data_IF_921635720189
#
_entry.id   IF_921635720189
#
_cell.length_a   1.000
_cell.length_b   1.000
_cell.length_c   1.000
_cell.angle_alpha   90.00
_cell.angle_beta   90.00
_cell.angle_gamma   90.00
#
_symmetry.space_group_name_H-M   'P 1'
#
loop_
_entity.id
_entity.type
_entity.pdbx_description
1 polymer ?
#
# COMPACT_ATOMS: atom_id res chain seq x y z
N UNK A 1 -59.85 4.33 9.91
CA UNK A 1 -58.99 5.19 9.98
C UNK A 1 -57.46 5.30 9.32
N UNK A 2 -57.42 5.11 8.04
CA UNK A 2 -56.34 4.59 7.55
C UNK A 2 -55.04 5.71 7.62
N UNK A 3 -54.05 5.05 8.10
CA UNK A 3 -52.73 5.81 7.62
C UNK A 3 -52.11 5.07 7.05
N UNK A 4 -51.48 6.03 5.95
CA UNK A 4 -50.57 5.65 4.55
C UNK A 4 -48.95 5.54 4.74
N UNK A 5 -48.99 4.21 4.43
CA UNK A 5 -47.46 3.64 4.27
C UNK A 5 -46.50 4.27 3.62
N UNK A 6 -45.74 5.52 3.81
CA UNK A 6 -44.98 5.85 3.33
C UNK A 6 -43.51 5.38 2.89
N UNK A 7 -43.65 4.62 1.82
CA UNK A 7 -42.45 4.17 1.72
C UNK A 7 -40.81 4.60 1.62
N UNK A 8 -40.26 4.45 2.09
CA UNK A 8 -38.93 4.71 1.96
C UNK A 8 -38.15 4.17 1.19
N UNK A 9 -37.95 4.75 -0.04
CA UNK A 9 -37.23 4.20 -1.21
C UNK A 9 -35.37 5.07 -0.52
N UNK A 10 -35.24 3.71 -0.70
CA UNK A 10 -33.67 3.90 0.37
C UNK A 10 -32.66 4.07 -1.38
N UNK A 11 -31.96 5.23 -2.01
CA UNK A 11 -31.24 5.23 -3.32
C UNK A 11 -30.27 4.81 -2.27
N UNK A 12 -30.02 3.16 -3.54
CA UNK A 12 -28.28 2.62 -2.89
C UNK A 12 -27.94 3.56 -4.23
N UNK A 13 -26.70 4.67 -3.62
CA UNK A 13 -25.71 5.18 -4.20
C UNK A 13 -24.42 4.09 -5.06
N UNK A 14 -24.85 4.15 -6.00
CA UNK A 14 -23.97 2.82 -6.78
C UNK A 14 -22.07 3.61 -6.63
N UNK A 15 -21.47 3.47 -6.01
CA UNK A 15 -20.12 4.03 -5.61
C UNK A 15 -19.29 3.23 -6.74
N UNK A 16 -18.77 4.04 -7.46
CA UNK A 16 -17.93 3.27 -8.59
C UNK A 16 -16.90 2.87 -7.93
N UNK A 17 -16.10 2.03 -8.24
CA UNK A 17 -15.35 1.35 -7.85
C UNK A 17 -13.60 2.72 -8.06
N UNK A 18 -13.01 2.46 -7.72
CA UNK A 18 -11.80 3.26 -7.77
C UNK A 18 -10.92 2.97 -9.22
N UNK A 19 -10.54 3.53 -9.96
CA UNK A 19 -9.99 3.44 -11.22
C UNK A 19 -8.66 2.71 -10.54
N UNK A 20 -7.99 1.58 -11.25
CA UNK A 20 -6.79 1.27 -11.64
C UNK A 20 -6.13 1.48 -12.11
N UNK A 21 -4.53 1.84 -11.67
CA UNK A 21 -3.50 3.02 -11.85
C UNK A 21 -2.45 1.54 -11.69
N UNK A 22 -1.11 2.47 -12.15
CA UNK A 22 0.08 1.71 -12.09
C UNK A 22 1.05 2.96 -11.16
N UNK A 23 1.67 1.97 -10.32
CA UNK A 23 2.46 2.90 -9.28
C UNK A 23 3.94 2.41 -9.54
N UNK A 24 5.27 3.53 -9.28
CA UNK A 24 6.42 2.69 -9.66
C UNK A 24 7.19 3.53 -8.28
N UNK A 25 8.54 2.71 -7.90
CA UNK A 25 8.80 2.95 -6.53
C UNK A 25 9.41 1.85 -6.18
N UNK A 26 10.16 2.07 -5.22
CA UNK A 26 11.19 1.34 -4.12
C UNK A 26 10.18 0.73 -2.69
N UNK A 27 10.27 -0.50 -2.91
CA UNK A 27 9.53 -1.58 -1.73
C UNK A 27 10.54 -0.96 -0.31
N UNK A 28 9.70 -0.52 0.45
CA UNK A 28 10.57 -0.15 1.75
C UNK A 28 9.73 -0.53 2.92
N UNK A 29 9.91 -0.42 4.21
CA UNK A 29 9.20 -0.50 5.27
C UNK A 29 8.67 1.21 5.76
N UNK A 30 7.68 0.65 6.74
CA UNK A 30 6.73 2.19 7.22
C UNK A 30 7.10 3.27 8.32
N UNK A 31 8.73 2.85 8.95
CA UNK A 31 9.28 3.33 9.74
C UNK A 31 10.57 4.20 9.02
N UNK A 32 11.44 3.40 8.41
CA UNK A 32 12.25 4.19 7.78
C UNK A 32 12.20 4.82 6.19
N UNK A 33 11.55 4.34 5.43
CA UNK A 33 10.70 4.66 4.48
C UNK A 33 11.35 5.26 3.08
N UNK A 34 12.53 5.63 3.21
CA UNK A 34 13.51 6.09 2.17
C UNK A 34 15.22 6.32 2.32
N UNK A 35 15.24 6.20 4.31
CA UNK A 35 16.36 6.03 4.63
C UNK A 35 16.58 4.99 5.70
N UNK A 36 17.31 4.07 5.51
CA UNK A 36 17.99 3.00 6.22
C UNK A 36 19.23 3.29 6.52
N UNK A 37 20.32 4.62 6.50
CA UNK A 37 21.40 4.44 7.04
C UNK A 37 21.41 4.69 8.72
N UNK A 38 20.46 5.19 9.20
CA UNK A 38 20.33 5.98 10.40
C UNK A 38 20.32 4.42 11.39
N UNK A 39 19.23 3.51 10.91
CA UNK A 39 19.01 2.40 12.03
C UNK A 39 19.75 1.35 11.11
N UNK A 40 20.23 1.14 10.05
CA UNK A 40 20.78 -0.32 9.76
C UNK A 40 20.80 -1.30 10.28
N UNK A 41 19.48 -1.96 9.98
CA UNK A 41 19.75 -3.31 11.26
C UNK A 41 19.95 -4.47 9.61
N UNK A 42 21.26 -4.38 9.66
CA UNK A 42 21.36 -5.63 8.22
C UNK A 42 22.86 -4.60 7.41
N UNK A 43 23.44 -5.77 6.77
CA UNK A 43 24.51 -5.37 5.89
C UNK A 43 23.83 -5.00 4.63
N UNK A 44 22.75 -4.73 4.25
CA UNK A 44 21.70 -4.13 3.16
C UNK A 44 20.13 -3.68 3.79
N UNK A 45 20.26 -2.56 2.68
CA UNK A 45 18.71 -1.81 2.63
C UNK A 45 17.48 -3.33 2.78
N UNK A 46 17.44 -4.09 2.26
CA UNK A 46 17.16 -5.09 1.60
C UNK A 46 16.38 -5.91 3.44
N UNK A 47 17.64 -6.48 4.18
CA UNK A 47 17.33 -6.98 5.23
C UNK A 47 17.39 -5.79 6.44
N UNK A 48 17.36 -4.59 6.17
CA UNK A 48 17.08 -3.87 7.33
C UNK A 48 15.55 -3.53 6.90
N UNK A 49 15.16 -3.64 5.88
CA UNK A 49 13.38 -3.64 5.94
C UNK A 49 12.80 -4.57 6.28
N UNK A 50 13.52 -5.80 6.33
CA UNK A 50 12.49 -7.42 6.87
C UNK A 50 12.98 -7.02 7.97
N UNK A 51 14.33 -6.58 8.98
CA UNK A 51 14.22 -6.93 10.15
C UNK A 51 12.95 -5.81 10.39
N UNK A 52 12.57 -4.74 10.05
CA UNK A 52 12.03 -3.64 10.51
C UNK A 52 10.65 -4.23 10.52
N UNK A 53 10.53 -5.10 9.98
CA UNK A 53 8.82 -5.84 9.90
C UNK A 53 8.54 -7.07 10.72
N UNK A 54 9.74 -7.65 11.00
CA UNK A 54 9.72 -8.84 11.62
C UNK A 54 10.20 -8.63 13.48
N UNK A 55 11.03 -7.98 13.54
CA UNK A 55 11.32 -7.22 14.48
C UNK A 55 10.70 -6.01 15.52
N UNK A 56 9.75 -5.01 14.42
CA UNK A 56 9.28 -4.00 14.90
C UNK A 56 7.98 -3.64 14.60
N UNK A 57 7.07 -4.68 13.88
CA UNK A 57 6.08 -5.13 13.27
C UNK A 57 5.88 -3.84 12.31
N UNK A 58 6.98 -3.07 11.38
CA UNK A 58 6.90 -2.59 10.74
C UNK A 58 6.11 -2.91 9.42
N UNK A 59 5.57 -1.98 8.07
CA UNK A 59 4.47 -2.74 7.17
C UNK A 59 5.34 -2.53 5.65
N UNK A 60 5.48 -3.19 5.31
CA UNK A 60 5.67 -3.05 3.46
C UNK A 60 5.36 -1.60 2.64
N UNK A 61 5.79 -0.64 2.59
CA UNK A 61 5.47 0.16 1.64
C UNK A 61 6.12 0.28 0.66
N UNK A 62 5.29 1.02 -0.78
CA UNK A 62 6.08 1.88 -1.90
C UNK A 62 6.26 3.39 -1.28
N UNK A 63 7.90 3.94 -1.39
CA UNK A 63 8.03 4.63 -1.88
C UNK A 63 8.00 5.30 -3.29
N UNK A 64 7.58 6.13 -3.85
CA UNK A 64 7.87 6.52 -5.01
C UNK A 64 8.90 7.32 -5.35
N UNK A 65 9.64 7.87 -4.46
CA UNK A 65 10.89 9.01 -4.55
C UNK A 65 10.40 10.08 -3.73
N UNK A 66 8.97 10.35 -2.96
CA UNK A 66 8.38 11.49 -2.55
C UNK A 66 7.44 10.95 -1.55
N UNK A 67 6.50 10.03 -1.97
CA UNK A 67 5.46 10.10 -1.54
C UNK A 67 5.63 8.18 -0.93
N UNK A 68 4.92 8.00 0.44
CA UNK A 68 4.96 6.69 0.95
C UNK A 68 3.56 6.12 1.40
N UNK A 69 3.20 4.75 0.28
CA UNK A 69 1.88 4.05 0.20
C UNK A 69 2.04 2.76 0.83
N UNK A 70 1.03 2.69 1.93
CA UNK A 70 0.89 1.43 2.52
C UNK A 70 0.25 0.34 1.47
N UNK A 71 0.78 -0.69 1.43
CA UNK A 71 0.41 -2.24 0.71
C UNK A 71 -0.28 -2.64 1.18
N UNK A 72 -1.49 -3.35 0.71
CA UNK A 72 -2.68 -3.88 1.28
C UNK A 72 -1.93 -5.60 0.92
N UNK A 73 -1.23 -5.82 0.12
CA UNK A 73 -0.40 -6.49 0.04
C UNK A 73 0.97 -6.91 1.15
N UNK A 74 1.27 -7.84 2.44
CA UNK A 74 2.51 -7.48 2.89
C UNK A 74 2.99 -9.28 3.26
N UNK A 75 2.97 -9.34 1.66
CA UNK A 75 3.91 -10.91 1.49
C UNK A 75 4.71 -10.96 0.59
N UNK A 76 4.09 -10.68 -0.31
CA UNK A 76 4.87 -10.26 -1.78
C UNK A 76 5.84 -9.49 -1.90
N UNK A 77 5.98 -8.40 -1.20
CA UNK A 77 6.97 -7.29 -1.27
C UNK A 77 8.55 -7.68 -0.95
N UNK A 78 8.44 -8.90 0.34
CA UNK A 78 9.36 -9.01 0.84
C UNK A 78 10.43 -9.90 -0.09
N UNK A 79 10.32 -10.45 -1.20
CA UNK A 79 11.17 -10.66 -2.47
C UNK A 79 11.84 -9.51 -3.42
N UNK A 80 11.11 -8.43 -3.18
CA UNK A 80 11.60 -7.21 -3.60
C UNK A 80 12.08 -5.90 -2.34
N UNK A 81 12.45 -6.24 -1.46
CA UNK A 81 12.77 -5.22 -0.52
C UNK A 81 13.91 -4.85 -1.13
N UNK A 82 14.15 -3.00 -0.92
CA UNK A 82 14.94 -1.94 -1.25
C UNK A 82 14.87 -2.54 -2.99
N UNK A 83 13.89 -3.18 -4.10
CA UNK A 83 14.11 -2.99 -5.29
C UNK A 83 12.67 -2.03 -5.46
N UNK A 84 12.99 -1.60 -6.88
CA UNK A 84 12.06 -0.64 -7.80
C UNK A 84 11.31 -1.61 -8.27
N UNK A 85 10.21 -1.59 -8.00
CA UNK A 85 9.02 -2.12 -8.69
C UNK A 85 7.89 -1.03 -9.24
N UNK A 86 7.26 -2.02 -9.97
CA UNK A 86 5.55 -1.84 -10.89
C UNK A 86 4.39 -2.83 -10.17
N UNK A 87 3.80 -1.11 -9.42
CA UNK A 87 2.37 -1.86 -8.82
C UNK A 87 1.05 -1.77 -9.82
N UNK A 88 0.99 -2.54 -9.95
CA UNK A 88 -1.20 -2.33 -9.99
C UNK A 88 -1.51 -2.43 -9.40
N UNK A 89 -2.92 -1.39 -9.05
CA UNK A 89 -3.78 -1.43 -7.95
C UNK A 89 -4.39 -0.19 -8.21
N UNK A 90 -5.53 -0.06 -7.03
CA UNK A 90 -5.85 1.02 -7.07
C UNK A 90 -5.79 1.64 -5.81
N UNK A 91 -5.83 2.96 -5.40
CA UNK A 91 -5.34 4.08 -4.51
C UNK A 91 -6.52 4.43 -3.36
N UNK A 92 -6.99 4.31 -2.33
CA UNK A 92 -7.44 4.96 -0.90
C UNK A 92 -6.50 5.82 -0.84
N UNK A 93 -7.34 6.91 -1.42
CA UNK A 93 -6.67 8.40 -1.64
C UNK A 93 -6.32 8.87 0.40
N UNK A 94 -7.55 8.35 0.99
CA UNK A 94 -7.88 8.60 2.35
C UNK A 94 -6.89 8.39 3.33
N UNK A 95 -6.24 6.44 3.12
CA UNK A 95 -5.71 6.49 3.94
C UNK A 95 -3.95 5.98 3.55
N UNK A 96 -4.04 6.27 1.89
CA UNK A 96 -2.62 6.63 1.17
C UNK A 96 -2.29 4.83 1.13
N UNK A 97 -3.38 4.20 1.25
CA UNK A 97 -3.00 2.47 1.07
C UNK A 97 -3.47 2.55 -0.81
N UNK A 98 -2.47 1.80 -1.28
CA UNK A 98 -2.78 0.75 -2.47
C UNK A 98 -3.00 -0.61 -2.54
N UNK A 99 -4.49 -0.85 -2.72
CA UNK A 99 -5.10 -2.11 -3.13
C UNK A 99 -4.24 -2.91 -4.22
N UNK A 100 -3.79 -4.21 -3.95
CA UNK A 100 -2.33 -4.43 -4.77
C UNK A 100 -3.22 -5.51 -5.69
N UNK A 101 -2.81 -5.20 -6.69
CA UNK A 101 -3.26 -6.32 -8.15
C UNK A 101 -2.23 -7.12 -8.50
N UNK A 102 -1.03 -6.70 -8.72
CA UNK A 102 -0.46 -7.06 -9.21
C UNK A 102 1.54 -6.56 -8.90
N UNK A 103 2.51 -6.96 -8.58
CA UNK A 103 3.63 -6.02 -8.62
C UNK A 103 4.65 -6.27 -9.31
N UNK A 104 5.33 -6.38 -10.16
CA UNK A 104 6.68 -7.08 -10.97
C UNK A 104 7.90 -5.57 -10.65
N UNK A 105 9.24 -6.42 -10.90
CA UNK A 105 10.13 -5.87 -11.40
C UNK A 105 9.81 -4.17 -11.77
N UNK A 106 10.79 -3.34 -11.52
CA UNK A 106 10.21 -2.35 -12.53
C UNK A 106 11.89 -2.69 -14.07
N UNK A 107 11.33 -2.37 -14.87
CA UNK A 107 12.59 -2.35 -16.12
C UNK A 107 13.46 -1.24 -16.02
#
# INVERSE_FOLDING_TARGET
MKLPIAGLLALAALQAAPPQRTFTGTISDSMCADDHASMRMGPTDAECTKACIEEHGATYVLYDGKDVYALSDQRTPEKFAAQKVTVRGTLDVKTRTIQVDSMTAAK
#
